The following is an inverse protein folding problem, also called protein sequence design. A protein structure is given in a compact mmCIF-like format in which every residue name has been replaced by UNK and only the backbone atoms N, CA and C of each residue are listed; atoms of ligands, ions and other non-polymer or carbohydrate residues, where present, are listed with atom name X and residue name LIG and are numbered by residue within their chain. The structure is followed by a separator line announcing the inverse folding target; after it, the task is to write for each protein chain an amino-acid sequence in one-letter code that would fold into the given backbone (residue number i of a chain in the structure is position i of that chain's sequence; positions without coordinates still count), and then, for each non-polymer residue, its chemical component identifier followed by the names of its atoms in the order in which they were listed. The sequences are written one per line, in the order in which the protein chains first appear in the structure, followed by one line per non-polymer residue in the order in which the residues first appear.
data_IF_000977889791
#
_entry.id   IF_000977889791
#
_cell.length_a   1.000
_cell.length_b   1.000
_cell.length_c   1.000
_cell.angle_alpha   90.00
_cell.angle_beta   90.00
_cell.angle_gamma   90.00
#
_symmetry.space_group_name_H-M   'P 1'
#
loop_
_entity.id
_entity.type
_entity.pdbx_description
1 polymer ?
#
# COMPACT_ATOMS: atom_id res chain seq x y z
N UNK A 1 -7.88 -13.59 -13.91
CA UNK A 1 -8.69 -12.84 -14.74
C UNK A 1 -8.99 -11.47 -13.79
N UNK A 2 -9.57 -10.49 -14.39
CA UNK A 2 -10.32 -9.48 -13.45
C UNK A 2 -11.95 -9.84 -13.11
N UNK A 3 -12.18 -9.52 -11.83
CA UNK A 3 -13.35 -10.66 -11.50
C UNK A 3 -14.46 -9.22 -12.37
N UNK A 4 -15.75 -9.56 -12.01
CA UNK A 4 -16.99 -8.96 -13.03
C UNK A 4 -17.46 -7.60 -12.09
N UNK A 5 -16.72 -7.31 -10.72
CA UNK A 5 -17.11 -6.45 -10.17
C UNK A 5 -15.65 -5.52 -9.94
N UNK A 6 -15.09 -5.35 -11.10
CA UNK A 6 -13.70 -4.67 -11.06
C UNK A 6 -14.30 -2.99 -11.90
N UNK A 7 -13.88 -1.95 -11.40
CA UNK A 7 -14.43 -0.81 -11.69
C UNK A 7 -13.13 -0.07 -12.30
N UNK A 8 -13.52 -0.01 -13.77
CA UNK A 8 -12.55 0.83 -14.47
C UNK A 8 -12.13 1.84 -14.11
N UNK A 9 -13.11 2.88 -13.89
CA UNK A 9 -13.19 4.37 -13.02
C UNK A 9 -12.06 4.46 -11.96
N UNK A 10 -11.37 3.41 -11.37
CA UNK A 10 -10.59 3.04 -10.74
C UNK A 10 -9.01 2.88 -11.13
N UNK A 11 -8.91 3.55 -11.92
CA UNK A 11 -7.74 3.19 -12.95
C UNK A 11 -6.00 2.58 -12.37
N UNK A 12 -6.03 3.07 -11.00
CA UNK A 12 -4.98 2.82 -9.82
C UNK A 12 -5.29 1.57 -9.15
N UNK A 13 -5.98 1.22 -9.44
CA UNK A 13 -6.35 0.05 -8.57
C UNK A 13 -6.88 -1.21 -9.17
N UNK A 14 -6.34 -2.71 -9.16
CA UNK A 14 -6.59 -3.59 -9.80
C UNK A 14 -6.28 -4.80 -8.69
N UNK A 15 -7.54 -5.30 -8.49
CA UNK A 15 -8.22 -6.32 -7.91
C UNK A 15 -8.22 -8.27 -8.78
N UNK A 16 -6.97 -9.00 -8.37
CA UNK A 16 -6.71 -10.32 -8.66
C UNK A 16 -7.13 -11.29 -7.86
N UNK A 17 -8.19 -12.00 -7.98
CA UNK A 17 -8.57 -12.93 -7.47
C UNK A 17 -7.80 -14.38 -7.57
N UNK A 18 -7.02 -15.35 -6.74
CA UNK A 18 -6.37 -15.92 -6.54
C UNK A 18 -7.13 -17.34 -5.88
N UNK A 19 -7.18 -18.59 -6.49
CA UNK A 19 -8.29 -19.87 -6.20
C UNK A 19 -9.27 -19.48 -5.47
N UNK A 20 -9.85 -18.47 -5.79
CA UNK A 20 -11.46 -18.59 -5.48
C UNK A 20 -11.07 -18.25 -3.74
N UNK A 21 -10.41 -18.00 -3.33
CA UNK A 21 -9.73 -17.34 -1.83
C UNK A 21 -9.31 -16.25 -1.32
N UNK A 22 -8.47 -15.95 -2.42
CA UNK A 22 -7.97 -14.78 -2.02
C UNK A 22 -7.50 -13.87 -3.00
N UNK A 23 -7.70 -12.64 -2.20
CA UNK A 23 -7.83 -11.06 -3.42
C UNK A 23 -7.09 -10.50 -3.27
N UNK A 24 -5.67 -10.50 -3.75
CA UNK A 24 -4.58 -9.57 -4.29
C UNK A 24 -5.46 -8.09 -4.55
N UNK A 25 -5.60 -6.89 -4.28
CA UNK A 25 -5.85 -5.61 -4.64
C UNK A 25 -4.52 -5.24 -4.67
N UNK A 26 -3.74 -4.61 -6.27
CA UNK A 26 -2.76 -3.97 -6.52
C UNK A 26 -3.34 -2.64 -6.24
N UNK A 27 -2.90 -1.62 -5.59
CA UNK A 27 -3.14 -0.08 -5.75
C UNK A 27 -1.87 1.05 -5.72
N UNK A 28 -1.84 1.80 -6.73
CA UNK A 28 -1.16 3.13 -7.01
C UNK A 28 -1.79 4.85 -7.19
N UNK A 29 -2.59 4.94 -6.08
CA UNK A 29 -3.24 6.17 -5.77
C UNK A 29 -2.20 7.34 -6.73
N UNK A 30 -2.95 7.91 -7.41
CA UNK A 30 -2.06 8.86 -7.94
C UNK A 30 -2.82 9.79 -8.45
N UNK A 31 -2.12 11.35 -8.41
CA UNK A 31 -3.41 12.34 -8.70
C UNK A 31 -2.69 13.22 -10.48
N UNK A 32 -3.53 12.98 -11.16
CA UNK A 32 -3.25 13.42 -12.42
C UNK A 32 -4.29 14.54 -12.54
N UNK A 33 -3.98 15.65 -13.78
CA UNK A 33 -4.56 16.73 -13.94
C UNK A 33 -5.39 16.72 -15.28
N UNK A 34 -7.01 16.38 -15.13
CA UNK A 34 -8.00 16.26 -15.68
C UNK A 34 -8.49 14.34 -15.84
N UNK A 35 -7.82 13.77 -14.74
CA UNK A 35 -8.13 12.31 -14.74
C UNK A 35 -8.52 11.77 -13.26
N UNK A 36 -8.42 12.50 -12.50
CA UNK A 36 -8.05 12.58 -10.94
C UNK A 36 -8.61 14.05 -10.24
N UNK A 37 -9.46 13.61 -9.16
CA UNK A 37 -9.69 14.95 -8.38
C UNK A 37 -9.42 14.38 -6.93
N UNK A 38 -8.89 15.22 -6.02
CA UNK A 38 -8.49 15.14 -5.30
C UNK A 38 -7.08 14.88 -4.55
N UNK A 39 -6.84 14.19 -3.28
CA UNK A 39 -5.37 13.85 -2.64
C UNK A 39 -4.80 12.28 -3.41
N UNK A 40 -3.93 12.02 -2.95
CA UNK A 40 -3.31 10.64 -2.93
C UNK A 40 -4.28 9.66 -1.77
N UNK A 41 -4.45 10.51 -0.55
CA UNK A 41 -4.72 10.05 0.31
C UNK A 41 -6.91 9.83 0.10
N UNK A 42 -7.40 10.72 -0.51
CA UNK A 42 -8.38 10.73 -0.62
C UNK A 42 -9.28 9.59 -1.34
N UNK A 43 -8.06 9.47 -2.96
CA UNK A 43 -8.15 8.35 -3.74
C UNK A 43 -8.12 7.02 -3.79
N UNK A 44 -7.03 6.64 -2.64
CA UNK A 44 -6.52 6.01 -1.69
C UNK A 44 -8.20 5.01 -1.42
N UNK A 45 -8.88 6.04 -0.43
CA UNK A 45 -9.76 5.87 0.89
C UNK A 45 -10.95 5.66 -0.39
N UNK A 46 -10.86 6.10 -1.69
CA UNK A 46 -12.39 6.48 -2.36
C UNK A 46 -11.99 4.66 -2.95
N UNK A 47 -10.98 3.93 -3.06
CA UNK A 47 -10.48 2.92 -3.22
C UNK A 47 -11.16 1.61 -2.71
N UNK A 48 -10.90 2.09 -1.43
CA UNK A 48 -10.46 1.18 -0.31
C UNK A 48 -12.19 0.90 0.33
N UNK A 49 -12.93 2.22 0.05
CA UNK A 49 -14.56 2.08 0.19
C UNK A 49 -14.54 1.13 -0.85
N UNK A 50 -14.41 0.98 -1.86
CA UNK A 50 -15.00 0.90 -3.33
C UNK A 50 -15.25 -0.73 -3.04
N UNK A 51 -13.95 -1.18 -2.59
CA UNK A 51 -13.35 -2.59 -2.58
C UNK A 51 -13.71 -2.93 -1.53
N UNK A 52 -14.16 -2.70 -0.09
CA UNK A 52 -14.05 -3.22 1.21
C UNK A 52 -14.93 -4.37 1.25
N UNK A 53 -16.32 -4.18 0.69
CA UNK A 53 -17.18 -5.50 1.04
C UNK A 53 -16.36 -6.96 -0.13
N UNK A 54 -15.44 -6.53 -1.01
CA UNK A 54 -14.26 -7.93 -1.53
C UNK A 54 -13.76 -7.93 -0.26
N UNK A 55 -12.44 -7.14 -0.05
CA UNK A 55 -11.27 -7.18 1.13
C UNK A 55 -12.22 -8.03 2.56
N UNK A 56 -13.40 -8.02 3.07
CA UNK A 56 -13.66 -8.71 3.42
C UNK A 56 -14.40 -9.78 3.35
N UNK A 57 -14.31 -10.13 2.29
CA UNK A 57 -15.13 -11.56 1.76
C UNK A 57 -14.12 -12.40 1.68
N UNK A 58 -12.92 -11.90 1.39
CA UNK A 58 -11.64 -12.62 0.88
C UNK A 58 -10.41 -12.38 2.10
N UNK A 59 -9.41 -13.54 1.79
CA UNK A 59 -8.39 -13.66 2.55
C UNK A 59 -7.40 -12.44 1.66
N UNK A 60 -7.34 -11.44 1.63
CA UNK A 60 -6.78 -10.44 0.82
C UNK A 60 -5.59 -9.92 2.06
N UNK A 61 -4.65 -9.06 0.62
CA UNK A 61 -3.88 -8.81 0.62
C UNK A 61 -3.80 -7.21 -0.36
N UNK A 62 -3.99 -5.66 0.41
CA UNK A 62 -3.46 -4.66 -0.48
C UNK A 62 -2.48 -3.80 -0.49
N UNK A 63 -1.95 -4.23 -1.51
CA UNK A 63 -0.71 -4.06 -1.91
C UNK A 63 0.45 -2.90 -2.73
N UNK A 64 1.14 -1.87 -2.61
CA UNK A 64 1.44 -0.86 -3.85
C UNK A 64 2.07 0.27 -2.79
N UNK A 65 2.42 1.05 -4.10
CA UNK A 65 2.55 2.71 -3.59
C UNK A 65 1.59 3.21 -3.08
N UNK A 66 1.36 3.59 -2.25
CA UNK A 66 -0.09 4.21 -1.32
C UNK A 66 0.34 5.87 -1.88
N UNK A 67 1.35 6.37 -1.88
CA UNK A 67 1.87 7.83 -1.89
C UNK A 67 1.10 8.48 -0.54
N UNK A 68 1.16 7.50 0.71
CA UNK A 68 0.70 7.81 2.15
C UNK A 68 2.28 7.73 2.96
N UNK A 69 2.15 9.53 3.41
CA UNK A 69 3.96 9.24 4.12
C UNK A 69 3.29 8.82 5.85
N UNK A 70 3.61 8.07 6.48
CA UNK A 70 3.40 7.51 7.90
C UNK A 70 4.08 8.70 8.37
N UNK A 71 5.04 8.95 8.28
CA UNK A 71 5.80 10.00 9.38
C UNK A 71 5.23 11.39 10.19
N UNK A 72 4.76 11.36 11.05
CA UNK A 72 4.20 12.51 11.95
C UNK A 72 4.39 13.66 11.85
N UNK A 73 5.51 14.13 11.38
CA UNK A 73 6.21 15.53 11.00
C UNK A 73 6.20 16.18 9.25
N UNK A 74 5.57 15.22 8.27
CA UNK A 74 5.14 15.16 7.06
C UNK A 74 4.08 16.36 7.02
N UNK A 75 3.93 16.67 5.98
CA UNK A 75 3.23 17.52 5.54
C UNK A 75 1.38 16.89 5.67
N UNK A 76 1.82 15.44 4.79
CA UNK A 76 -0.12 14.81 5.34
C UNK A 76 0.26 14.16 6.65
N UNK A 77 1.02 14.69 7.66
CA UNK A 77 0.72 14.62 9.05
C UNK A 77 -1.10 14.50 9.32
N UNK A 78 -2.31 15.37 8.87
CA UNK A 78 -3.16 15.51 9.00
C UNK A 78 -4.15 14.77 8.62
N UNK A 79 -3.87 13.94 7.43
CA UNK A 79 -5.00 13.09 6.64
C UNK A 79 -3.91 11.33 6.63
N UNK A 80 -3.30 11.45 6.88
CA UNK A 80 -2.32 10.27 6.11
C UNK A 80 -3.03 9.37 7.56
N UNK A 81 -3.52 9.53 8.71
CA UNK A 81 -3.89 8.89 9.73
C UNK A 81 -4.84 8.04 9.50
N UNK A 82 -5.93 8.61 8.65
CA UNK A 82 -7.25 7.86 8.00
C UNK A 82 -6.87 6.70 7.43
N UNK A 83 -6.27 6.92 6.23
CA UNK A 83 -5.78 5.36 5.82
C UNK A 83 -5.64 4.79 6.99
N UNK A 84 -4.23 4.84 7.87
CA UNK A 84 -3.80 3.45 8.74
C UNK A 84 -5.20 3.29 9.40
N UNK A 85 -5.94 3.92 10.02
CA UNK A 85 -7.03 3.67 10.73
C UNK A 85 -7.84 3.10 10.10
N UNK A 86 -8.18 3.43 8.68
CA UNK A 86 -9.45 2.60 8.05
C UNK A 86 -8.97 0.86 7.68
N UNK A 87 -7.45 0.85 7.25
CA UNK A 87 -7.02 -0.80 7.61
C UNK A 87 -7.51 -1.11 8.99
N UNK A 88 -7.24 -0.53 9.94
CA UNK A 88 -7.21 -1.21 11.70
C UNK A 88 -8.48 -1.58 11.67
N UNK A 89 -9.38 -0.38 11.68
CA UNK A 89 -10.86 -0.77 11.67
C UNK A 89 -11.51 -1.96 10.89
N UNK A 90 -10.63 -2.46 9.55
CA UNK A 90 -11.24 -3.66 8.29
C UNK A 90 -10.80 -4.48 8.76
N UNK A 91 -9.93 -4.46 9.97
CA UNK A 91 -9.33 -5.50 10.77
C UNK A 91 -7.93 -6.11 9.54
N UNK A 92 -7.38 -5.54 8.74
CA UNK A 92 -5.97 -5.13 8.22
C UNK A 92 -4.98 -5.18 8.33
N UNK A 93 -3.92 -5.21 8.43
CA UNK A 93 -2.30 -5.31 9.39
C UNK A 93 -1.17 -4.86 8.31
N UNK A 94 -0.39 -4.01 9.11
CA UNK A 94 0.54 -3.94 8.02
C UNK A 94 1.37 -5.15 8.09
N UNK A 95 2.00 -5.42 6.47
CA UNK A 95 3.13 -6.70 7.06
C UNK A 95 4.24 -6.28 7.41
N UNK A 96 4.68 -5.27 6.95
CA UNK A 96 6.17 -4.73 7.37
C UNK A 96 6.35 -4.42 8.74
N UNK A 97 5.21 -3.93 9.53
CA UNK A 97 5.49 -3.20 10.57
C UNK A 97 4.69 -4.73 12.09
N UNK A 98 4.04 -5.14 11.34
CA UNK A 98 3.73 -6.49 11.96
C UNK A 98 4.68 -7.49 12.33
N UNK A 99 6.03 -7.91 10.40
CA UNK A 99 6.92 -8.83 10.92
C UNK A 99 8.29 -8.13 11.28
N UNK A 100 8.30 -6.68 11.36
CA UNK A 100 9.20 -5.95 11.83
C UNK A 100 9.21 -5.47 13.28
N UNK A 101 8.02 -5.62 13.72
CA UNK A 101 7.49 -5.57 15.20
C UNK A 101 7.70 -3.71 15.33
N UNK A 102 7.92 -3.14 14.41
CA UNK A 102 8.13 -1.85 14.12
C UNK A 102 6.54 -0.76 14.40
N UNK A 103 7.02 0.39 14.69
CA UNK A 103 5.16 0.61 14.61
C UNK A 103 5.39 2.27 13.94
N UNK A 104 4.34 2.28 12.95
CA UNK A 104 3.73 3.11 11.71
C UNK A 104 3.90 4.74 12.33
N UNK A 105 5.14 5.20 11.12
CA UNK A 105 5.54 6.27 11.16
C UNK A 105 6.79 6.45 12.63
N UNK A 106 7.37 5.29 12.27
CA UNK A 106 9.13 4.96 12.88
C UNK A 106 9.74 3.94 12.03
N UNK A 107 9.26 3.82 11.10
CA UNK A 107 10.29 2.98 10.49
C UNK A 107 11.63 2.91 10.39
N UNK A 108 12.37 2.01 10.84
CA UNK A 108 13.99 1.65 10.63
C UNK A 108 14.45 2.01 9.35
N UNK A 109 13.56 1.85 8.23
CA UNK A 109 14.51 1.74 6.24
C UNK A 109 13.00 2.52 5.81
N UNK A 110 13.15 3.17 4.08
CA UNK A 110 12.29 3.35 3.60
C UNK A 110 12.33 3.14 2.47
N UNK A 111 11.35 2.87 1.51
CA UNK A 111 10.85 3.02 0.04
C UNK A 111 11.36 3.41 -0.85
N UNK A 112 11.30 4.44 -0.90
CA UNK A 112 11.47 5.75 -1.92
C UNK A 112 12.40 6.47 -1.95
N UNK A 113 13.07 6.49 -2.53
CA UNK A 113 14.42 8.09 -2.93
C UNK A 113 13.77 8.85 -3.49
N UNK A 114 13.45 9.92 -2.50
CA UNK A 114 13.03 11.43 -3.68
C UNK A 114 14.02 12.29 -4.42
N UNK A 115 15.67 11.75 -3.82
CA UNK A 115 16.84 12.36 -4.21
C UNK A 115 17.24 11.55 -5.49
N UNK A 116 16.85 10.25 -5.70
CA UNK A 116 17.71 9.35 -6.38
C UNK A 116 19.42 9.05 -6.73
N UNK A 117 19.65 9.24 -5.49
CA UNK A 117 21.03 9.18 -5.15
C UNK A 117 21.44 8.07 -4.00
N UNK A 118 20.14 6.80 -4.00
CA UNK A 118 20.33 6.19 -3.07
C UNK A 118 19.66 6.37 -1.43
N UNK A 119 19.64 7.38 -0.94
CA UNK A 119 18.89 8.14 0.25
C UNK A 119 17.82 7.77 0.28
N UNK A 120 16.80 6.86 0.81
CA UNK A 120 15.21 6.81 1.07
C UNK A 120 15.08 7.44 2.46
N UNK A 121 13.90 8.04 1.98
CA UNK A 121 13.50 9.68 2.66
C UNK A 121 12.15 9.42 2.95
N UNK A 122 11.31 8.53 2.34
CA UNK A 122 9.84 8.52 2.86
C UNK A 122 9.33 6.82 2.99
N UNK A 123 8.42 6.28 3.27
CA UNK A 123 8.16 4.93 3.28
C UNK A 123 6.43 5.25 2.64
N UNK A 124 6.59 4.48 1.74
CA UNK A 124 5.48 4.61 0.73
C UNK A 124 4.55 3.29 0.06
N UNK A 125 5.71 2.25 0.20
CA UNK A 125 4.97 1.49 -0.24
C UNK A 125 4.57 0.30 1.10
N UNK A 126 3.26 0.26 0.87
CA UNK A 126 3.18 -0.86 1.65
C UNK A 126 2.11 -2.50 1.38
N UNK A 127 1.87 -2.67 2.15
CA UNK A 127 1.23 -4.19 1.84
C UNK A 127 -0.04 -4.49 3.37
N UNK A 128 -1.11 -3.97 3.50
CA UNK A 128 -1.80 -4.24 4.55
C UNK A 128 -2.36 -5.95 4.12
N UNK A 129 -2.90 -6.48 5.05
CA UNK A 129 -3.31 -7.65 4.70
C UNK A 129 -4.15 -8.03 6.18
N UNK A 130 -5.31 -8.69 5.79
CA UNK A 130 -6.17 -9.46 7.11
C UNK A 130 -5.91 -10.93 7.69
N UNK A 131 -4.45 -11.70 6.83
CA UNK A 131 -4.26 -12.79 6.79
C UNK A 131 -2.52 -12.84 7.44
N UNK A 132 -2.03 -14.24 8.28
CA UNK A 132 -0.86 -14.16 8.76
C UNK A 132 0.20 -13.77 7.70
N UNK A 133 1.01 -13.13 8.21
CA UNK A 133 1.81 -12.75 7.52
C UNK A 133 3.27 -13.83 7.96
N UNK A 134 3.49 -14.51 6.99
CA UNK A 134 4.58 -15.60 7.25
C UNK A 134 6.17 -15.33 7.03
N UNK A 135 6.11 -14.18 5.69
CA UNK A 135 7.31 -13.65 5.41
C UNK A 135 7.18 -12.30 5.04
N UNK A 136 8.55 -10.81 5.06
CA UNK A 136 8.52 -9.52 5.05
C UNK A 136 10.02 -9.44 4.83
N UNK A 137 9.86 -9.22 3.11
CA UNK A 137 11.40 -8.66 2.79
C UNK A 137 11.41 -7.28 1.85
N UNK A 138 12.24 -6.52 2.95
CA UNK A 138 12.03 -5.16 1.43
C UNK A 138 13.63 -5.16 1.52
N UNK A 139 14.13 -4.97 0.01
CA UNK A 139 15.00 -5.32 -0.70
C UNK A 139 15.95 -4.18 -0.82
N UNK A 140 17.55 -3.95 -0.91
CA UNK A 140 18.22 -3.28 -0.67
C UNK A 140 18.16 -2.19 -2.23
N UNK A 141 18.78 -1.19 -2.16
CA UNK A 141 19.34 -0.57 -3.52
C UNK A 141 19.60 -1.60 -4.44
N UNK A 142 21.34 -2.29 -3.49
CA UNK A 142 22.16 -3.29 -4.30
C UNK A 142 21.38 -4.68 -5.19
N UNK A 143 20.45 -5.02 -4.15
CA UNK A 143 19.22 -5.95 -4.65
C UNK A 143 18.45 -5.36 -5.67
N UNK A 144 18.10 -4.67 -5.44
CA UNK A 144 17.41 -3.78 -6.66
C UNK A 144 17.75 -3.24 -7.79
N UNK A 145 19.55 -3.14 -7.91
CA UNK A 145 20.42 -2.79 -9.38
C UNK A 145 19.64 -1.10 -9.57
N UNK A 146 19.38 -1.52 -8.33
CA UNK A 146 18.92 0.87 -8.95
C UNK A 146 18.02 0.71 -9.85
N UNK A 147 17.20 -0.04 -10.39
CA UNK A 147 16.24 0.21 -11.25
C UNK A 147 15.00 1.10 -11.28
N UNK A 148 14.47 1.72 -9.70
CA UNK A 148 13.69 2.39 -9.52
C UNK A 148 14.12 3.21 -8.41
N UNK A 149 13.73 4.44 -8.41
CA UNK A 149 13.60 5.10 -6.95
C UNK A 149 12.45 4.60 -5.62
N UNK A 150 12.16 3.75 -5.96
CA UNK A 150 11.11 2.70 -4.77
C UNK A 150 12.16 1.21 -4.95
N UNK A 151 12.06 1.05 -3.73
CA UNK A 151 12.39 -0.47 -3.38
C UNK A 151 11.28 -1.66 -3.38
N UNK A 152 11.36 -2.85 -3.96
CA UNK A 152 10.78 -3.86 -3.95
C UNK A 152 10.45 -4.19 -2.66
N UNK A 153 9.39 -4.25 -2.07
CA UNK A 153 8.51 -5.48 -0.79
C UNK A 153 8.02 -6.87 -1.66
N UNK A 154 8.59 -7.64 -0.73
CA UNK A 154 7.75 -9.09 -0.92
C UNK A 154 7.22 -9.54 -0.07
N UNK A 155 5.81 -10.44 0.59
CA UNK A 155 5.26 -10.71 1.63
C UNK A 155 4.81 -12.04 0.67
N UNK A 156 5.04 -12.82 1.83
CA UNK A 156 4.08 -14.39 1.92
C UNK A 156 2.91 -14.01 3.59
N UNK A 157 1.69 -14.79 2.59
CA UNK A 157 1.01 -15.00 3.32
C UNK A 157 0.03 -16.39 3.62
#
# INVERSE_FOLDING_TARGET
MLPDWYNENFHYAIPVIFDEEYLLLAVWPTVRKGITSGSYISILLDILEYYKPYINKYKTVVIGDYNVISNPNSFQRKESPKVFAWFEENGLKSAHHTFLHEEIGKESRFTYDHTGKGNCTFFLDYAFTNTEVKDYKLYSWEESNKMSDHLPICVEV
#
